data_IF_024537040883
#
_entry.id   IF_024537040883
#
_cell.length_a   1.000
_cell.length_b   1.000
_cell.length_c   1.000
_cell.angle_alpha   90.00
_cell.angle_beta   90.00
_cell.angle_gamma   90.00
#
_symmetry.space_group_name_H-M   'P 1'
#
loop_
_entity.id
_entity.type
_entity.pdbx_description
1 polymer ?
#
# COMPACT_ATOMS: atom_id res chain seq x y z
N UNK A 1 -15.10 -13.61 -43.16
CA UNK A 1 -13.74 -14.63 -42.47
C UNK A 1 -12.41 -14.16 -42.04
N UNK A 2 -12.14 -13.78 -43.51
CA UNK A 2 -10.96 -13.24 -43.62
C UNK A 2 -10.59 -11.41 -42.53
N UNK A 3 -11.27 -11.47 -42.05
CA UNK A 3 -11.69 -9.85 -41.07
C UNK A 3 -11.74 -10.06 -39.53
N UNK A 4 -12.23 -11.32 -39.30
CA UNK A 4 -12.41 -11.95 -38.02
C UNK A 4 -10.57 -12.80 -37.45
N UNK A 5 -10.13 -12.88 -38.27
CA UNK A 5 -8.80 -13.14 -37.87
C UNK A 5 -7.32 -12.39 -37.53
N UNK A 6 -8.21 -10.75 -38.04
CA UNK A 6 -7.46 -9.79 -37.76
C UNK A 6 -7.23 -9.31 -36.29
N UNK A 7 -8.37 -9.67 -35.78
CA UNK A 7 -8.94 -8.75 -34.47
C UNK A 7 -8.12 -9.80 -33.34
N UNK A 8 -7.41 -10.94 -33.54
CA UNK A 8 -6.53 -12.47 -32.45
C UNK A 8 -4.97 -11.67 -32.94
N UNK A 9 -4.84 -11.49 -33.50
CA UNK A 9 -3.28 -10.65 -33.31
C UNK A 9 -3.17 -10.07 -32.40
N UNK A 10 -3.32 -10.12 -30.75
CA UNK A 10 -3.38 -9.69 -29.98
C UNK A 10 -1.73 -9.61 -30.01
N UNK A 11 -0.67 -8.29 -30.39
CA UNK A 11 0.65 -8.42 -29.65
C UNK A 11 0.30 -8.76 -28.37
N UNK A 12 1.42 -9.87 -28.51
CA UNK A 12 1.49 -9.72 -26.70
C UNK A 12 2.44 -8.88 -26.23
N UNK A 13 2.05 -7.72 -25.87
CA UNK A 13 2.53 -6.60 -25.56
C UNK A 13 3.88 -7.03 -24.49
N UNK A 14 4.99 -7.52 -24.53
CA UNK A 14 5.75 -7.91 -23.11
C UNK A 14 5.87 -6.75 -22.38
N UNK A 15 4.72 -6.89 -21.38
CA UNK A 15 4.77 -5.87 -20.34
C UNK A 15 5.91 -5.55 -19.45
N UNK A 16 6.68 -4.74 -18.91
CA UNK A 16 7.61 -4.79 -17.64
C UNK A 16 6.85 -3.96 -16.75
N UNK A 17 7.00 -4.91 -15.73
CA UNK A 17 6.13 -5.25 -14.56
C UNK A 17 7.38 -5.22 -13.26
N UNK A 18 7.10 -4.23 -11.92
CA UNK A 18 7.95 -4.07 -11.12
C UNK A 18 7.52 -4.28 -9.61
N UNK A 19 7.71 -5.46 -9.64
CA UNK A 19 7.04 -5.95 -7.98
C UNK A 19 7.94 -5.21 -7.21
N UNK A 20 7.71 -4.06 -5.98
CA UNK A 20 8.43 -2.93 -5.25
C UNK A 20 8.07 -3.85 -3.72
N UNK A 21 9.47 -4.33 -3.25
CA UNK A 21 9.47 -4.81 -1.76
C UNK A 21 9.91 -4.13 -0.87
N UNK A 22 9.17 -3.59 0.21
CA UNK A 22 9.93 -3.02 1.52
C UNK A 22 9.97 -3.76 2.39
N UNK A 23 11.44 -3.99 2.63
CA UNK A 23 12.11 -4.58 3.73
C UNK A 23 12.60 -4.20 4.87
N UNK A 24 12.84 -4.48 6.21
CA UNK A 24 13.12 -3.96 7.19
C UNK A 24 13.47 -5.45 8.39
N UNK A 25 14.52 -5.75 8.53
CA UNK A 25 15.57 -6.89 8.90
C UNK A 25 14.73 -8.26 9.07
N UNK A 26 14.03 -8.44 7.81
CA UNK A 26 13.48 -9.67 7.32
C UNK A 26 14.11 -10.41 6.20
N UNK A 27 15.36 -10.50 5.77
CA UNK A 27 15.91 -11.20 4.72
C UNK A 27 16.11 -12.78 4.67
N UNK A 28 15.55 -13.98 5.97
CA UNK A 28 15.17 -14.76 5.45
C UNK A 28 13.60 -15.05 4.82
N UNK A 29 12.63 -14.29 4.97
CA UNK A 29 11.36 -13.79 4.13
C UNK A 29 11.23 -13.34 2.85
N UNK A 30 12.14 -12.40 2.77
CA UNK A 30 12.47 -12.23 1.67
C UNK A 30 13.03 -12.98 0.45
N UNK A 31 14.16 -13.66 0.84
CA UNK A 31 14.76 -15.05 0.32
C UNK A 31 13.40 -15.94 -0.38
N UNK A 32 12.49 -16.50 0.90
CA UNK A 32 11.34 -17.32 0.30
C UNK A 32 10.24 -16.83 -0.12
N UNK A 33 10.43 -15.82 -0.52
CA UNK A 33 9.26 -14.68 -0.85
C UNK A 33 9.60 -14.58 -2.60
N UNK A 34 10.80 -14.25 -2.83
CA UNK A 34 11.41 -14.26 -4.18
C UNK A 34 11.36 -15.47 -4.84
N UNK A 35 11.79 -17.03 -3.84
CA UNK A 35 11.71 -18.59 -4.19
C UNK A 35 10.65 -18.41 -4.80
N UNK A 36 9.42 -18.14 -3.84
CA UNK A 36 8.00 -18.40 -4.65
C UNK A 36 7.56 -17.31 -5.66
N UNK A 37 7.79 -16.28 -5.54
CA UNK A 37 7.72 -15.29 -6.92
C UNK A 37 8.33 -16.15 -7.70
N UNK A 38 9.20 -16.77 -8.26
CA UNK A 38 9.74 -16.93 -9.05
C UNK A 38 9.30 -18.53 -9.67
N UNK A 39 8.84 -18.81 -8.72
CA UNK A 39 8.07 -20.19 -8.76
C UNK A 39 7.04 -19.84 -9.81
N UNK A 40 6.06 -18.92 -9.16
CA UNK A 40 4.58 -18.52 -9.87
C UNK A 40 4.35 -18.09 -10.63
N UNK A 41 5.55 -17.27 -11.11
CA UNK A 41 5.47 -16.48 -12.55
C UNK A 41 5.71 -17.18 -13.98
N UNK A 42 6.43 -18.58 -13.44
CA UNK A 42 6.81 -19.23 -14.41
C UNK A 42 6.30 -19.49 -15.93
N UNK A 43 4.87 -19.25 -15.99
CA UNK A 43 3.89 -19.20 -17.27
C UNK A 43 3.74 -18.12 -17.51
N UNK A 44 4.20 -16.63 -16.89
CA UNK A 44 4.01 -15.46 -17.39
C UNK A 44 4.56 -14.94 -18.30
N UNK A 45 4.10 -14.57 -19.39
CA UNK A 45 4.97 -13.83 -20.53
C UNK A 45 5.48 -12.30 -20.65
N UNK A 46 5.35 -12.16 -19.43
CA UNK A 46 5.87 -10.23 -19.14
C UNK A 46 7.31 -10.39 -18.32
N UNK A 47 7.98 -9.65 -18.32
CA UNK A 47 9.13 -8.80 -17.97
C UNK A 47 9.22 -8.73 -16.56
N UNK A 48 9.45 -9.33 -15.63
CA UNK A 48 9.41 -9.26 -14.13
C UNK A 48 10.47 -9.21 -13.41
N UNK A 49 10.55 -7.89 -13.05
CA UNK A 49 11.85 -6.95 -12.11
C UNK A 49 11.18 -6.71 -10.24
N UNK A 50 12.28 -7.02 -9.97
CA UNK A 50 12.09 -6.71 -8.40
C UNK A 50 12.87 -5.81 -7.99
N UNK A 51 12.32 -4.82 -7.14
CA UNK A 51 13.05 -3.47 -6.66
C UNK A 51 12.59 -4.00 -4.78
N UNK A 52 13.65 -3.88 -4.21
CA UNK A 52 13.68 -4.05 -2.68
C UNK A 52 14.29 -2.83 -2.00
N UNK A 53 13.34 -2.39 -1.54
CA UNK A 53 14.04 -1.25 -0.38
C UNK A 53 14.22 -1.31 1.21
N UNK A 54 15.44 -2.18 0.93
CA UNK A 54 15.78 -2.12 2.22
C UNK A 54 15.58 -0.91 3.24
N UNK A 55 15.36 -0.58 4.47
CA UNK A 55 14.64 0.09 5.25
C UNK A 55 15.67 0.52 6.20
N UNK A 56 16.60 0.55 6.30
CA UNK A 56 17.58 1.02 7.38
C UNK A 56 17.88 -0.66 8.49
N UNK A 57 18.03 -1.45 7.26
CA UNK A 57 18.08 -2.81 8.10
C UNK A 57 19.76 -2.78 8.89
N UNK A 58 19.84 -3.42 10.23
CA UNK A 58 20.40 -3.85 11.21
C UNK A 58 21.42 -4.72 10.99
N UNK A 59 20.47 -5.67 10.08
CA UNK A 59 21.14 -7.04 9.77
C UNK A 59 21.97 -6.74 8.66
N UNK A 60 22.65 -7.65 8.15
CA UNK A 60 23.44 -7.69 7.09
C UNK A 60 22.78 -8.09 5.64
N UNK A 61 23.12 -7.21 4.76
CA UNK A 61 22.09 -8.06 3.64
C UNK A 61 23.14 -9.92 3.16
N UNK A 62 22.27 -10.40 3.04
CA UNK A 62 22.87 -11.84 2.51
C UNK A 62 23.69 -12.08 1.35
N UNK A 63 24.98 -12.27 1.85
CA UNK A 63 26.33 -12.69 0.77
C UNK A 63 25.87 -12.77 -0.68
N UNK A 64 24.74 -13.62 -0.37
CA UNK A 64 24.25 -14.43 -2.20
C UNK A 64 22.81 -14.69 -2.00
N UNK A 65 22.76 -14.49 -3.38
CA UNK A 65 21.30 -14.89 -3.25
C UNK A 65 20.88 -16.09 -4.35
N UNK A 66 20.34 -16.80 -4.48
CA UNK A 66 19.94 -17.87 -5.29
C UNK A 66 19.81 -17.34 -6.47
N UNK A 67 19.74 -18.36 -7.42
CA UNK A 67 19.32 -17.49 -9.26
C UNK A 67 18.00 -18.31 -8.77
N UNK A 68 17.15 -16.73 -9.65
CA UNK A 68 15.89 -17.01 -10.12
C UNK A 68 15.79 -17.27 -11.95
N UNK A 69 15.59 -18.06 -12.41
CA UNK A 69 15.40 -17.78 -14.19
C UNK A 69 14.76 -17.17 -14.46
N UNK A 70 13.35 -16.92 -13.80
CA UNK A 70 12.23 -15.81 -14.66
C UNK A 70 12.03 -14.58 -14.07
N UNK A 71 12.58 -14.13 -12.94
CA UNK A 71 12.91 -12.80 -12.43
C UNK A 71 14.06 -12.59 -13.21
N UNK A 72 13.56 -11.00 -14.21
CA UNK A 72 14.40 -11.12 -14.86
C UNK A 72 16.17 -9.72 -14.41
N UNK A 73 15.15 -9.17 -13.08
CA UNK A 73 16.19 -8.35 -12.66
C UNK A 73 15.93 -7.93 -10.88
N UNK A 74 17.24 -8.04 -10.07
CA UNK A 74 16.80 -7.90 -8.93
C UNK A 74 17.50 -6.25 -8.20
N UNK A 75 17.13 -5.36 -7.75
CA UNK A 75 17.70 -3.98 -7.39
C UNK A 75 17.65 -4.07 -5.80
N UNK A 76 18.39 -3.23 -5.20
CA UNK A 76 18.40 -3.45 -3.66
C UNK A 76 18.73 -1.85 -3.21
N UNK A 77 17.48 -1.26 -2.98
CA UNK A 77 18.28 0.48 -2.74
C UNK A 77 18.21 0.14 -0.90
N UNK A 78 19.64 -0.05 -0.49
CA UNK A 78 19.61 0.69 0.66
C UNK A 78 19.37 2.29 1.00
N UNK A 79 18.72 1.92 2.22
CA UNK A 79 18.19 3.54 3.08
C UNK A 79 19.24 4.01 4.02
N UNK A 80 19.74 4.76 4.26
CA UNK A 80 20.85 5.36 5.17
C UNK A 80 19.96 5.25 6.71
N UNK A 81 18.56 5.18 7.23
CA UNK A 81 17.74 4.82 8.06
C UNK A 81 16.33 4.21 8.19
N UNK A 82 15.73 3.42 9.22
CA UNK A 82 14.38 3.48 8.79
C UNK A 82 13.58 4.46 8.68
N UNK A 83 13.05 4.67 7.91
CA UNK A 83 11.65 5.64 7.59
C UNK A 83 10.57 5.31 7.65
N UNK A 84 10.78 4.07 7.68
CA UNK A 84 9.04 3.12 8.06
C UNK A 84 8.28 2.73 6.80
N UNK A 85 7.80 1.68 6.80
CA UNK A 85 7.22 0.96 5.81
C UNK A 85 6.25 1.99 4.64
N UNK A 86 5.80 2.30 5.02
CA UNK A 86 4.84 3.56 3.80
C UNK A 86 5.80 4.54 2.95
N UNK A 87 6.53 4.72 4.01
CA UNK A 87 7.76 5.68 3.23
C UNK A 87 8.63 4.86 2.43
N UNK A 88 9.34 4.04 3.01
CA UNK A 88 10.09 3.16 1.95
C UNK A 88 9.02 2.84 0.74
N UNK A 89 8.19 2.43 0.94
CA UNK A 89 7.34 2.15 -0.57
C UNK A 89 7.33 3.69 -1.01
N UNK A 90 6.50 4.33 -0.56
CA UNK A 90 6.79 5.57 -1.44
C UNK A 90 8.12 6.22 -2.12
N UNK A 91 9.49 6.12 -1.42
CA UNK A 91 10.60 6.21 -1.86
C UNK A 91 10.90 5.33 -3.33
N UNK A 92 10.65 4.22 -3.17
CA UNK A 92 10.83 2.88 -4.16
C UNK A 92 9.91 3.11 -4.91
N UNK A 93 8.51 3.27 -5.11
CA UNK A 93 7.62 4.35 -6.32
C UNK A 93 8.22 5.64 -6.54
N UNK A 94 8.69 6.29 -5.95
CA UNK A 94 9.89 7.52 -6.76
C UNK A 94 11.22 7.24 -7.44
N UNK A 95 12.00 6.63 -6.95
CA UNK A 95 12.96 6.12 -7.51
C UNK A 95 12.73 4.69 -8.78
N UNK A 96 11.48 4.22 -9.02
CA UNK A 96 11.15 3.38 -9.78
C UNK A 96 10.78 4.41 -11.21
N UNK A 97 10.11 5.41 -10.58
CA UNK A 97 9.03 6.82 -11.71
C UNK A 97 11.18 6.65 -12.44
N UNK A 98 11.36 7.38 -11.52
CA UNK A 98 12.70 8.34 -12.60
C UNK A 98 14.11 7.44 -12.67
N UNK A 99 13.91 6.53 -12.51
CA UNK A 99 15.32 5.32 -12.93
C UNK A 99 14.94 4.06 -13.79
N UNK A 100 13.53 3.73 -13.79
CA UNK A 100 13.25 2.75 -14.63
C UNK A 100 12.25 2.72 -15.97
N UNK A 101 12.47 2.10 -16.50
CA UNK A 101 11.67 1.76 -17.26
C UNK A 101 9.99 0.76 -17.07
N UNK A 102 9.09 1.07 -17.21
CA UNK A 102 8.36 -0.36 -16.58
C UNK A 102 6.70 0.54 -17.09
N UNK A 103 5.86 -0.45 -17.25
CA UNK A 103 4.54 -0.65 -17.63
C UNK A 103 3.74 -0.22 -16.17
N UNK A 104 3.95 -1.47 -15.17
CA UNK A 104 3.34 -1.10 -14.00
C UNK A 104 4.39 -1.86 -12.95
N UNK A 105 4.05 -1.38 -11.22
CA UNK A 105 4.39 -1.51 -10.07
C UNK A 105 3.83 -2.58 -9.42
N UNK A 106 3.65 -2.86 -8.86
CA UNK A 106 2.58 -4.59 -7.71
C UNK A 106 3.69 -4.44 -6.72
N UNK A 107 3.86 -3.24 -5.54
CA UNK A 107 4.08 -3.42 -4.47
C UNK A 107 3.36 -4.00 -3.30
N UNK A 108 3.93 -5.06 -2.91
CA UNK A 108 4.30 -6.43 -2.23
C UNK A 108 4.98 -6.32 -0.85
N UNK A 109 4.44 -6.75 0.37
CA UNK A 109 5.12 -7.30 1.71
C UNK A 109 6.15 -8.32 1.47
N UNK A 110 7.21 -8.57 1.99
CA UNK A 110 8.43 -9.19 2.20
C UNK A 110 8.02 -10.29 3.26
N UNK A 111 7.04 -10.58 3.87
CA UNK A 111 7.24 -11.12 4.71
C UNK A 111 6.27 -12.87 4.25
N UNK A 112 5.62 -13.13 3.14
CA UNK A 112 4.28 -13.81 2.74
C UNK A 112 2.78 -13.62 3.12
N UNK A 113 2.86 -12.47 3.87
CA UNK A 113 1.20 -12.17 4.08
C UNK A 113 0.38 -11.76 2.74
N UNK A 114 0.98 -11.06 1.88
CA UNK A 114 1.18 -10.95 0.54
C UNK A 114 1.55 -11.55 -0.62
N UNK A 115 0.29 -12.61 -0.74
CA UNK A 115 0.69 -14.28 -1.66
C UNK A 115 1.09 -13.79 -3.03
N UNK A 116 2.19 -14.55 -3.38
CA UNK A 116 2.76 -14.54 -4.67
C UNK A 116 2.02 -15.42 -6.12
N UNK A 117 1.70 -16.20 -5.47
CA UNK A 117 0.22 -17.12 -6.43
C UNK A 117 -0.57 -15.73 -7.22
N UNK A 118 -1.31 -14.14 -6.49
CA UNK A 118 -2.14 -13.98 -6.96
C UNK A 118 -1.49 -12.55 -8.02
N UNK A 119 -0.23 -12.72 -7.98
CA UNK A 119 0.81 -12.01 -8.67
C UNK A 119 -0.43 -12.42 -10.41
N UNK A 120 -0.38 -13.12 -10.58
CA UNK A 120 -1.29 -13.74 -11.90
C UNK A 120 -2.31 -13.28 -11.98
N UNK A 121 -3.02 -13.33 -10.96
CA UNK A 121 -4.26 -12.27 -10.93
C UNK A 121 -4.54 -11.24 -10.94
N UNK A 122 -3.56 -10.52 -10.65
CA UNK A 122 -3.36 -9.22 -10.71
C UNK A 122 -3.04 -8.63 -11.79
N UNK A 123 -2.17 -9.53 -12.66
CA UNK A 123 -1.69 -9.38 -13.95
C UNK A 123 -2.85 -9.71 -14.68
N UNK A 124 -3.69 -10.92 -14.74
CA UNK A 124 -4.75 -11.15 -16.06
C UNK A 124 -6.22 -10.10 -15.54
N UNK A 125 -5.65 -9.21 -14.34
CA UNK A 125 -6.99 -8.11 -14.52
C UNK A 125 -6.44 -6.67 -15.13
N UNK A 126 -4.89 -7.15 -15.91
CA UNK A 126 -4.91 -5.49 -16.36
C UNK A 126 -5.66 -5.65 -18.32
N UNK A 127 -6.65 -4.54 -17.95
CA UNK A 127 -7.61 -4.54 -19.27
C UNK A 127 -5.95 -3.55 -20.08
N UNK A 128 -6.32 -3.39 -21.48
CA UNK A 128 -5.50 -2.79 -22.32
C UNK A 128 -6.13 -1.43 -22.54
N UNK A 129 -5.53 -0.16 -22.48
CA UNK A 129 -5.72 1.21 -22.24
C UNK A 129 -6.51 1.27 -20.96
N UNK A 130 -6.63 0.83 -19.87
CA UNK A 130 -6.87 1.22 -18.83
C UNK A 130 -6.20 1.58 -18.06
N UNK A 131 -5.87 2.98 -17.18
CA UNK A 131 -4.99 3.43 -16.34
C UNK A 131 -5.66 3.05 -14.72
N UNK A 132 -6.57 2.43 -14.72
CA UNK A 132 -6.98 2.24 -13.32
C UNK A 132 -6.10 1.54 -12.56
N UNK A 133 -6.12 1.61 -11.42
CA UNK A 133 -5.30 0.76 -10.70
C UNK A 133 -6.10 -0.63 -9.88
N UNK A 134 -5.24 -1.86 -9.97
CA UNK A 134 -5.69 -3.14 -9.63
C UNK A 134 -5.73 -3.23 -7.89
N UNK A 135 -6.43 -3.77 -7.20
CA UNK A 135 -6.19 -3.68 -5.91
C UNK A 135 -6.79 -5.00 -5.06
N UNK A 136 -6.16 -5.68 -4.42
CA UNK A 136 -6.49 -6.54 -3.59
C UNK A 136 -7.13 -6.78 -2.56
N UNK A 137 -8.40 -6.92 -2.83
CA UNK A 137 -9.29 -6.85 -1.61
C UNK A 137 -9.49 -7.63 -0.82
N UNK A 138 -9.55 -7.76 0.59
CA UNK A 138 -9.06 -8.92 1.02
C UNK A 138 -10.61 -9.19 2.21
N UNK A 139 -11.02 -10.71 1.42
CA UNK A 139 -11.85 -11.37 1.27
C UNK A 139 -12.28 -12.28 2.28
N UNK A 140 -10.94 -13.17 3.39
CA UNK A 140 -10.72 -13.49 4.19
C UNK A 140 -9.77 -13.29 5.13
N UNK A 141 -9.94 -12.87 6.64
CA UNK A 141 -9.44 -12.95 7.72
C UNK A 141 -8.88 -14.12 8.34
N UNK A 142 -8.06 -14.69 9.27
CA UNK A 142 -7.28 -15.16 10.16
C UNK A 142 -7.30 -15.02 11.07
N UNK A 143 -7.18 -13.56 11.02
CA UNK A 143 -6.80 -12.85 12.78
C UNK A 143 -7.97 -13.06 13.53
N UNK A 144 -7.36 -13.29 15.00
CA UNK A 144 -8.43 -13.52 16.28
C UNK A 144 -9.85 -12.51 16.30
N UNK A 145 -10.06 -12.66 17.07
CA UNK A 145 -11.62 -11.82 17.36
C UNK A 145 -11.69 -10.53 17.65
N UNK A 146 -10.98 -10.11 18.47
CA UNK A 146 -10.33 -9.26 18.82
C UNK A 146 -9.96 -8.47 17.52
N UNK A 147 -9.05 -8.69 16.87
CA UNK A 147 -8.53 -7.61 15.76
C UNK A 147 -9.51 -7.81 14.68
N UNK A 148 -10.29 -8.70 14.49
CA UNK A 148 -11.65 -8.30 13.65
C UNK A 148 -12.57 -6.90 14.14
N UNK A 149 -12.98 -7.48 15.38
CA UNK A 149 -13.49 -6.10 16.21
C UNK A 149 -12.87 -4.84 15.96
N UNK A 150 -11.69 -4.53 15.64
CA UNK A 150 -11.08 -2.91 15.89
C UNK A 150 -11.21 -2.88 14.30
N UNK A 151 -10.79 -4.08 13.86
CA UNK A 151 -11.20 -4.00 11.93
C UNK A 151 -12.26 -3.08 11.67
N UNK A 152 -13.51 -4.07 12.46
CA UNK A 152 -14.90 -3.39 12.01
C UNK A 152 -15.43 -2.06 12.19
N UNK A 153 -14.57 -1.63 13.84
CA UNK A 153 -14.81 -0.09 14.28
C UNK A 153 -13.61 0.80 13.21
N UNK A 154 -12.39 0.14 12.66
CA UNK A 154 -11.97 1.22 11.66
C UNK A 154 -12.42 1.36 10.76
N UNK A 155 -13.27 0.18 10.45
CA UNK A 155 -14.00 0.93 8.90
C UNK A 155 -15.00 1.55 8.59
N UNK A 156 -15.76 1.42 10.39
CA UNK A 156 -17.38 1.97 10.41
C UNK A 156 -16.83 4.24 10.11
N UNK A 157 -15.65 3.62 11.50
CA UNK A 157 -15.17 5.28 11.88
C UNK A 157 -14.60 5.56 10.05
N UNK A 158 -13.50 5.06 9.84
CA UNK A 158 -13.26 5.40 8.20
C UNK A 158 -14.77 5.72 7.01
N UNK A 159 -15.48 5.28 7.09
CA UNK A 159 -16.78 5.14 6.64
C UNK A 159 -17.38 6.45 7.12
N UNK A 160 -17.56 6.36 7.82
CA UNK A 160 -18.45 7.47 8.86
C UNK A 160 -17.94 8.80 8.54
N UNK A 161 -16.58 8.94 8.88
CA UNK A 161 -15.87 10.54 8.91
C UNK A 161 -15.18 10.58 7.18
N UNK A 162 -14.85 10.08 6.63
CA UNK A 162 -14.02 10.40 5.41
C UNK A 162 -14.86 9.57 4.16
N UNK A 163 -16.45 9.15 4.41
CA UNK A 163 -17.02 8.79 2.88
C UNK A 163 -16.25 7.93 2.20
N UNK A 164 -15.66 7.41 2.41
CA UNK A 164 -14.70 6.52 1.77
C UNK A 164 -14.66 4.77 2.04
N UNK A 165 -14.99 3.75 1.31
CA UNK A 165 -14.58 2.47 1.76
C UNK A 165 -13.13 1.80 1.68
N UNK A 166 -12.30 1.75 2.16
CA UNK A 166 -11.24 1.19 2.03
C UNK A 166 -10.83 -0.27 2.62
N UNK A 167 -10.72 -1.07 1.11
CA UNK A 167 -10.65 -2.33 1.38
C UNK A 167 -9.58 -3.49 1.11
N UNK A 168 -8.34 -2.16 0.59
CA UNK A 168 -7.34 -2.73 0.51
C UNK A 168 -6.12 -2.39 0.93
N UNK A 169 -4.92 -2.94 0.63
CA UNK A 169 -3.89 -2.74 1.50
C UNK A 169 -2.77 -1.87 0.72
N UNK A 170 -1.35 -2.52 0.49
CA UNK A 170 -0.44 -2.02 -0.30
C UNK A 170 -0.21 -2.77 -1.62
N UNK A 171 -0.63 -4.36 -1.44
CA UNK A 171 -0.67 -5.41 -2.58
C UNK A 171 -1.86 -4.76 -3.22
N UNK A 172 -1.37 -4.34 -4.69
CA UNK A 172 -1.72 -3.99 -5.44
C UNK A 172 -1.32 -4.12 -7.16
N UNK A 173 -1.65 -3.51 -8.25
CA UNK A 173 -1.08 -3.62 -9.68
C UNK A 173 -1.27 -2.06 -9.53
N UNK A 174 -0.59 -1.03 -10.12
CA UNK A 174 -0.47 -0.12 -10.05
C UNK A 174 0.22 0.61 -11.84
N UNK A 175 -0.30 1.05 -12.66
CA UNK A 175 -0.23 1.83 -13.97
C UNK A 175 1.16 2.32 -13.83
N UNK A 176 1.44 2.69 -14.73
CA UNK A 176 2.50 4.15 -15.00
C UNK A 176 2.04 5.16 -14.16
N UNK A 177 1.15 6.22 -15.02
CA UNK A 177 0.07 7.07 -14.92
C UNK A 177 0.27 7.25 -13.17
N UNK A 178 -0.64 6.27 -12.84
CA UNK A 178 -1.01 6.20 -11.12
C UNK A 178 0.09 6.33 -10.69
N UNK A 179 1.36 5.43 -10.71
CA UNK A 179 2.68 5.67 -10.08
C UNK A 179 2.98 7.24 -10.31
N UNK A 180 2.84 7.94 -11.18
CA UNK A 180 3.54 9.08 -11.47
C UNK A 180 2.30 10.19 -10.55
N UNK A 181 1.06 9.89 -10.68
CA UNK A 181 0.35 10.94 -9.71
C UNK A 181 0.20 10.38 -8.26
N UNK A 182 1.02 9.04 -7.64
CA UNK A 182 0.85 9.00 -5.98
C UNK A 182 2.45 9.76 -5.99
N UNK A 183 3.37 9.54 -6.94
CA UNK A 183 4.71 10.58 -6.33
C UNK A 183 4.72 12.27 -6.37
N UNK A 184 3.21 12.56 -6.66
CA UNK A 184 3.25 14.08 -6.91
C UNK A 184 2.14 14.32 -5.51
N UNK A 185 1.38 13.04 -5.00
CA UNK A 185 0.23 13.42 -3.41
C UNK A 185 1.54 13.03 -2.39
N UNK A 186 1.01 14.15 -1.86
CA UNK A 186 2.10 14.33 -0.35
C UNK A 186 1.57 12.99 0.53
N UNK A 187 0.22 12.97 0.76
CA UNK A 187 -0.67 11.56 1.30
C UNK A 187 0.29 10.41 1.10
N UNK A 188 0.75 10.34 -0.05
CA UNK A 188 1.91 8.56 -0.10
C UNK A 188 2.55 8.49 0.85
N UNK A 189 3.05 9.73 1.63
CA UNK A 189 4.47 9.44 1.86
C UNK A 189 3.90 8.97 3.59
N UNK A 190 2.76 8.85 3.71
CA UNK A 190 2.00 8.79 5.65
C UNK A 190 1.26 7.56 5.42
N UNK A 191 0.68 7.40 4.01
CA UNK A 191 -0.27 6.38 3.89
C UNK A 191 -0.81 6.10 2.22
N UNK A 192 -0.18 4.83 1.76
CA UNK A 192 -0.80 4.49 0.31
C UNK A 192 -1.95 4.17 -0.38
N UNK A 193 -2.54 3.79 0.88
CA UNK A 193 -4.14 3.38 0.64
C UNK A 193 -4.67 4.37 0.86
N UNK A 194 -4.17 5.35 1.82
CA UNK A 194 -5.10 6.56 1.67
C UNK A 194 -5.00 7.51 0.36
N UNK A 195 -3.54 7.78 0.09
CA UNK A 195 -3.58 8.26 -1.29
C UNK A 195 -3.55 7.49 -2.75
N UNK A 196 -3.67 6.33 -2.66
CA UNK A 196 -4.88 5.39 -3.84
C UNK A 196 -5.82 5.88 -4.23
N UNK A 197 -6.71 5.71 -2.67
CA UNK A 197 -8.03 6.12 -2.55
C UNK A 197 -8.12 7.97 -2.75
N UNK A 198 -7.17 8.35 -2.60
CA UNK A 198 -7.83 9.92 -2.92
C UNK A 198 -7.27 10.30 -4.27
N UNK A 199 -6.07 9.78 -4.92
CA UNK A 199 -6.60 10.15 -6.22
C UNK A 199 -6.65 9.61 -7.43
N UNK A 200 -7.37 7.91 -7.20
CA UNK A 200 -8.11 7.03 -7.82
C UNK A 200 -9.21 7.08 -7.15
N UNK A 201 -10.78 7.51 -7.81
CA UNK A 201 -11.51 7.09 -7.09
C UNK A 201 -12.00 6.01 -7.84
N UNK A 202 -11.89 5.13 -8.98
CA UNK A 202 -12.12 4.02 -9.62
C UNK A 202 -10.79 3.30 -9.24
N UNK A 203 -11.44 2.09 -9.55
CA UNK A 203 -10.05 0.72 -9.01
C UNK A 203 -10.61 -0.79 -9.35
N UNK A 204 -10.29 -1.42 -9.77
CA UNK A 204 -10.70 -3.08 -10.36
C UNK A 204 -10.17 -3.78 -9.46
N UNK A 205 -11.16 -4.12 -8.73
CA UNK A 205 -11.22 -5.50 -7.38
C UNK A 205 -11.15 -6.57 -7.71
N UNK A 206 -9.82 -7.30 -7.05
CA UNK A 206 -9.49 -8.70 -7.67
C UNK A 206 -9.73 -8.95 -5.92
N UNK A 207 -9.94 -10.85 -5.82
CA UNK A 207 -10.53 -11.08 -4.15
C UNK A 207 -9.11 -11.60 -3.85
N UNK A 208 -8.56 -11.21 -2.67
CA UNK A 208 -7.29 -11.76 -2.23
C UNK A 208 -7.74 -12.45 -1.03
N UNK A 209 -7.14 -13.50 -0.56
CA UNK A 209 -6.86 -14.02 0.73
C UNK A 209 -5.27 -13.97 1.48
N UNK A 210 -5.32 -13.56 2.73
CA UNK A 210 -4.02 -13.52 3.60
C UNK A 210 -3.24 -14.30 3.88
N UNK A 211 -1.89 -14.76 3.01
CA UNK A 211 -1.09 -15.81 3.60
C UNK A 211 -0.63 -15.61 5.06
N UNK A 212 -0.25 -16.74 5.28
CA UNK A 212 1.00 -16.49 6.32
C UNK A 212 2.00 -16.42 6.50
N UNK A 213 2.61 -15.54 7.62
CA UNK A 213 4.04 -14.83 7.60
C UNK A 213 4.92 -16.14 7.54
N UNK A 214 6.16 -16.36 6.79
CA UNK A 214 6.89 -17.55 6.48
C UNK A 214 7.71 -17.35 7.98
N UNK A 215 7.90 -16.59 8.42
CA UNK A 215 9.10 -16.58 9.56
C UNK A 215 8.45 -15.30 10.54
N UNK A 216 8.91 -15.86 11.95
CA UNK A 216 8.85 -14.67 12.99
C UNK A 216 7.38 -14.35 13.42
N UNK A 217 7.42 -13.62 14.83
CA UNK A 217 5.78 -12.97 14.53
C UNK A 217 5.88 -11.10 13.72
N UNK A 218 5.18 -10.85 13.71
CA UNK A 218 5.06 -9.51 12.93
C UNK A 218 5.84 -8.60 13.64
N UNK A 219 6.56 -7.98 13.01
CA UNK A 219 7.60 -6.55 13.41
C UNK A 219 6.48 -5.51 13.42
N UNK A 220 5.05 -5.20 13.72
CA UNK A 220 4.33 -4.21 13.67
C UNK A 220 3.67 -4.10 14.90
N UNK A 221 3.84 -3.42 15.74
CA UNK A 221 3.46 -2.80 17.42
C UNK A 221 1.82 -2.31 17.25
N UNK A 222 1.33 -3.11 18.08
CA UNK A 222 -0.43 -2.24 18.43
C UNK A 222 -0.64 -0.77 18.21
N UNK A 223 0.53 -0.14 18.73
CA UNK A 223 0.52 1.73 18.58
C UNK A 223 0.80 2.03 17.20
N UNK A 224 1.84 1.56 16.51
CA UNK A 224 1.90 1.79 15.00
C UNK A 224 0.91 1.15 13.92
N UNK A 225 0.16 0.11 14.63
CA UNK A 225 -1.41 -0.32 14.02
C UNK A 225 -2.11 1.25 13.67
N UNK A 226 -2.44 1.63 14.88
CA UNK A 226 -2.99 2.52 15.61
C UNK A 226 -2.72 3.62 14.12
N UNK A 227 -1.81 4.19 14.23
CA UNK A 227 -0.96 5.40 13.77
C UNK A 227 -1.42 4.85 12.22
N UNK A 228 -0.93 3.52 11.80
CA UNK A 228 -1.51 3.69 10.34
C UNK A 228 -3.05 3.65 9.74
N UNK A 229 -3.82 2.84 11.41
CA UNK A 229 -5.31 2.96 10.68
C UNK A 229 -5.25 5.08 10.74
N UNK A 230 -5.48 5.97 11.37
CA UNK A 230 -5.03 7.18 11.94
C UNK A 230 -4.67 7.85 10.76
N UNK A 231 -3.24 7.03 9.76
CA UNK A 231 -2.57 7.97 8.64
C UNK A 231 -3.80 7.75 7.56
N UNK A 232 -4.42 6.27 7.27
CA UNK A 232 -5.51 6.27 6.27
C UNK A 232 -6.49 7.71 6.36
N UNK A 233 -6.82 7.36 7.57
CA UNK A 233 -7.72 8.69 7.75
C UNK A 233 -7.58 10.17 7.68
N UNK A 234 -6.43 10.47 8.08
CA UNK A 234 -5.81 11.10 8.21
C UNK A 234 -6.04 12.58 6.27
N UNK A 235 -5.45 11.72 5.71
CA UNK A 235 -5.44 11.86 4.33
C UNK A 235 -7.03 12.34 3.90
N UNK A 236 -8.16 12.58 4.40
CA UNK A 236 -9.16 12.76 4.49
C UNK A 236 -9.69 14.13 5.11
N UNK A 237 -8.81 14.56 5.80
CA UNK A 237 -9.00 15.48 7.09
C UNK A 237 -10.12 16.69 7.09
N UNK A 238 -10.25 17.03 5.75
CA UNK A 238 -11.20 18.21 5.10
C UNK A 238 -12.61 17.30 5.49
N UNK A 239 -12.56 16.18 5.05
CA UNK A 239 -13.92 15.72 5.11
C UNK A 239 -13.90 15.46 6.48
N UNK A 240 -13.16 14.72 7.58
CA UNK A 240 -13.80 14.26 8.83
C UNK A 240 -13.80 15.38 9.87
N UNK A 241 -13.39 17.08 9.21
CA UNK A 241 -13.83 17.94 9.90
C UNK A 241 -15.38 18.57 9.58
N UNK A 242 -15.15 18.55 8.25
CA UNK A 242 -17.24 18.60 7.53
C UNK A 242 -18.16 18.19 8.53
N UNK A 243 -17.40 16.74 8.28
CA UNK A 243 -18.53 15.29 8.53
C UNK A 243 -18.25 15.60 10.70
N UNK A 244 -17.85 15.91 11.24
CA UNK A 244 -17.72 16.18 12.57
C UNK A 244 -18.22 17.30 13.11
N UNK A 245 -18.44 18.57 12.11
CA UNK A 245 -19.06 19.53 12.87
C UNK A 245 -20.76 19.45 12.31
N UNK A 246 -21.01 18.69 11.38
CA UNK A 246 -22.63 18.55 11.05
C UNK A 246 -23.14 17.60 11.85
N UNK A 247 -22.02 16.68 12.51
CA UNK A 247 -22.70 15.84 13.32
C UNK A 247 -22.56 16.19 14.82
N UNK A 248 -21.69 17.15 15.38
CA UNK A 248 -21.64 17.86 16.34
C UNK A 248 -22.71 18.67 16.04
N UNK A 249 -23.40 19.63 15.44
CA UNK A 249 -24.77 19.92 15.53
C UNK A 249 -25.76 19.35 15.74
N UNK A 250 -26.03 18.19 14.93
CA UNK A 250 -27.23 17.26 15.05
C UNK A 250 -27.24 16.52 16.40
N UNK A 251 -25.96 16.56 16.62
CA UNK A 251 -25.88 16.03 18.29
C UNK A 251 -26.54 17.29 19.38
N UNK A 252 -25.74 18.11 19.53
CA UNK A 252 -26.17 19.05 20.53
C UNK A 252 -27.79 19.22 19.91
N UNK A 253 -28.29 19.12 18.84
CA UNK A 253 -29.92 19.69 18.46
C UNK A 253 -30.95 18.45 19.34
N UNK A 254 -29.97 17.24 19.23
CA UNK A 254 -30.44 15.83 19.88
C UNK A 254 -30.49 16.03 21.53
N UNK A 255 -29.59 16.82 22.03
CA UNK A 255 -29.12 16.92 23.48
C UNK A 255 -29.58 18.20 24.71
N UNK A 256 -30.02 19.04 23.47
CA UNK A 256 -30.23 20.48 23.66
C UNK A 256 -31.32 20.56 25.14
N UNK A 257 -32.44 19.51 25.59
CA UNK A 257 -33.11 19.52 26.28
C UNK A 257 -32.53 19.07 27.95
N UNK A 258 -31.19 18.15 27.40
CA UNK A 258 -30.75 17.16 28.40
C UNK A 258 -29.21 17.11 28.53
N UNK A 259 -28.68 18.55 28.67
CA UNK A 259 -26.76 19.23 28.65
C UNK A 259 -26.73 18.38 29.73
N UNK A 260 -25.80 17.44 29.88
CA UNK A 260 -25.51 17.10 31.03
C UNK A 260 -23.76 16.84 30.84
N UNK A 261 -23.16 16.94 32.13
CA UNK A 261 -21.68 15.98 31.72
C UNK A 261 -21.64 14.78 30.65
N UNK A 262 -22.15 13.80 31.17
CA UNK A 262 -22.11 12.67 30.29
C UNK A 262 -23.28 13.00 29.10
N UNK A 263 -23.99 13.66 28.76
CA UNK A 263 -24.20 13.73 27.25
C UNK A 263 -23.05 14.81 26.43
N UNK A 264 -21.92 15.01 27.42
CA UNK A 264 -21.03 15.84 26.54
C UNK A 264 -19.66 15.28 26.45
N UNK A 265 -19.91 13.99 26.78
CA UNK A 265 -18.87 12.60 26.13
C UNK A 265 -18.72 12.82 24.94
N UNK A 266 -19.68 12.31 24.05
CA UNK A 266 -19.22 12.52 22.73
C UNK A 266 -19.09 13.59 21.73
N UNK A 267 -19.04 14.67 22.45
CA UNK A 267 -18.41 16.04 21.85
C UNK A 267 -16.90 15.69 22.36
N UNK A 268 -16.89 15.31 23.34
CA UNK A 268 -15.51 15.67 23.68
C UNK A 268 -14.20 14.98 22.96
N UNK A 269 -15.15 13.48 22.73
CA UNK A 269 -14.83 12.18 22.01
C UNK A 269 -14.32 13.15 20.54
N UNK A 270 -15.30 13.20 19.73
CA UNK A 270 -15.17 13.52 18.43
C UNK A 270 -14.06 15.00 18.64
N UNK A 271 -14.15 16.15 19.51
CA UNK A 271 -13.10 17.01 19.36
C UNK A 271 -11.12 16.38 19.72
N UNK A 272 -11.36 15.53 20.84
CA UNK A 272 -10.11 14.82 20.58
C UNK A 272 -9.46 13.54 19.59
N UNK A 273 -10.92 13.37 18.42
CA UNK A 273 -10.41 12.78 17.22
C UNK A 273 -9.89 13.40 16.29
N UNK A 274 -10.51 15.00 16.08
CA UNK A 274 -10.03 15.87 15.73
C UNK A 274 -8.78 16.28 15.32
N UNK A 275 -8.33 16.44 16.35
CA UNK A 275 -7.03 16.94 17.11
C UNK A 275 -6.01 15.78 16.59
N UNK A 276 -6.16 14.07 17.10
CA UNK A 276 -5.20 12.90 16.64
C UNK A 276 -5.11 13.05 15.56
N UNK A 277 -6.73 13.48 14.55
CA UNK A 277 -6.47 13.44 12.83
C UNK A 277 -5.58 14.70 12.60
N UNK A 278 -5.61 15.74 12.79
CA UNK A 278 -5.09 16.76 12.17
C UNK A 278 -3.34 16.93 13.00
N UNK A 279 -3.08 16.31 13.95
CA UNK A 279 -1.68 15.92 14.48
C UNK A 279 -0.96 14.78 13.57
N UNK A 280 -1.90 13.51 13.07
CA UNK A 280 -1.52 12.43 12.09
C UNK A 280 -0.82 13.10 10.77
N UNK A 281 -1.74 13.97 10.36
CA UNK A 281 -2.12 14.33 9.06
C UNK A 281 -0.59 15.34 8.84
N UNK A 282 0.42 15.66 9.88
CA UNK A 282 1.57 16.69 9.73
C UNK A 282 2.50 15.76 8.94
N UNK A 283 2.26 14.30 9.03
CA UNK A 283 3.05 13.14 8.24
C UNK A 283 3.15 13.21 7.30
N UNK A 284 1.76 13.76 6.57
CA UNK A 284 2.18 13.80 5.56
C UNK A 284 3.06 15.07 4.95
N UNK A 285 4.25 15.03 3.93
CA UNK A 285 5.21 16.26 3.96
C UNK A 285 5.55 16.17 2.53
N UNK A 286 5.64 16.51 1.54
CA UNK A 286 5.49 16.56 -0.38
C UNK A 286 7.19 16.50 -0.01
N UNK A 287 7.87 17.55 0.47
CA UNK A 287 8.85 17.99 0.40
C UNK A 287 9.97 16.90 0.97
N UNK A 288 9.88 16.47 2.39
CA UNK A 288 10.66 15.21 2.55
C UNK A 288 10.55 14.04 1.49
N UNK A 289 9.34 13.78 1.25
CA UNK A 289 9.07 12.95 -0.28
C UNK A 289 9.75 13.04 -1.29
N UNK A 290 10.00 14.64 -1.63
CA UNK A 290 10.49 14.99 -2.71
C UNK A 290 11.86 14.66 -2.59
N UNK A 291 12.64 14.96 -1.26
CA UNK A 291 13.89 14.55 -1.13
C UNK A 291 14.33 12.89 -0.72
N UNK A 292 13.36 12.28 -0.89
CA UNK A 292 13.35 10.61 -0.31
C UNK A 292 14.58 9.49 -1.00
N UNK A 293 15.32 9.87 -1.87
CA UNK A 293 16.08 9.55 -2.34
C UNK A 293 17.47 10.16 -2.12
N UNK A 294 17.51 11.33 -1.26
CA UNK A 294 18.78 11.86 -0.58
C UNK A 294 18.83 10.54 0.33
N UNK A 295 18.03 9.63 0.70
CA UNK A 295 18.18 9.12 2.10
C UNK A 295 18.68 7.63 1.35
N UNK A 296 18.70 7.52 -0.11
CA UNK A 296 19.38 6.28 -0.32
C UNK A 296 21.12 6.26 -0.37
N UNK A 297 21.21 5.47 0.29
CA UNK A 297 23.02 5.42 0.45
C UNK A 297 23.72 4.58 -0.35
N UNK A 298 23.05 3.94 -1.44
CA UNK A 298 23.77 2.37 -2.18
C UNK A 298 22.56 1.88 -2.84
N UNK A 299 22.60 1.47 -4.30
CA UNK A 299 21.66 0.47 -4.71
C UNK A 299 22.44 -0.66 -5.41
N UNK A 300 22.26 -1.73 -5.25
CA UNK A 300 22.62 -2.99 -5.44
C UNK A 300 21.95 -3.25 -6.64
N UNK A 301 22.69 -3.93 -7.65
CA UNK A 301 22.09 -4.95 -8.81
C UNK A 301 22.74 -6.28 -8.51
N UNK A 302 21.72 -7.09 -7.85
CA UNK A 302 21.82 -8.54 -8.16
C UNK A 302 21.90 -9.41 -9.06
N UNK A 303 20.84 -9.09 -9.67
CA UNK A 303 21.24 -10.07 -11.20
C UNK A 303 20.49 -9.10 -12.42
#
# INVERSE_FOLDING_TARGET
ICILNKIFEFNQFNMKIKVLIPLYNDWQSLLKLLENINHHISDIDHIISIVIVNDGSTEKVPNSFPSYSKIDSIKIINLTENVGHARSIATGLKFILENDNFDYVIPMDSDGEDRPDEIKDLIKKIEPQSDLPIVCERVKRSEGFFFKFCYFFHKLITFTFTGRSIKFGNFTCLPKEVVKNMTNEKATWSSFSGALSKISKLKIGTPSERGTRYFGPSKMSFKNLIVHSLSIIAVFKVNVLIRSILFFFIYLFLIYEKISVITLIPILLIVIFNLLVILISKRENLEKYRNSNQNIFDVKVIK
#
